data_IF_024638723338
#
_entry.id   IF_024638723338
#
_cell.length_a   1.000
_cell.length_b   1.000
_cell.length_c   1.000
_cell.angle_alpha   90.00
_cell.angle_beta   90.00
_cell.angle_gamma   90.00
#
_symmetry.space_group_name_H-M   'P 1'
#
loop_
_entity.id
_entity.type
_entity.pdbx_description
1 polymer ?
#
# COMPACT_ATOMS: atom_id res chain seq x y z
N UNK A 1 -5.14 -10.24 12.14
CA UNK A 1 -5.31 -9.26 11.07
C UNK A 1 -6.87 -9.33 10.65
N UNK A 2 -7.39 -8.70 9.79
CA UNK A 2 -8.66 -8.79 9.72
C UNK A 2 -8.73 -9.91 8.42
N UNK A 3 -10.12 -11.03 8.76
CA UNK A 3 -10.62 -11.76 7.81
C UNK A 3 -11.75 -11.15 6.77
N UNK A 4 -11.65 -11.70 5.69
CA UNK A 4 -12.34 -11.51 4.93
C UNK A 4 -12.87 -12.44 3.82
N UNK A 5 -13.44 -12.08 2.28
CA UNK A 5 -14.30 -13.73 1.68
C UNK A 5 -12.96 -13.94 1.16
N UNK A 6 -11.94 -13.55 0.96
CA UNK A 6 -10.43 -13.97 0.10
C UNK A 6 -9.90 -14.79 1.16
N UNK A 7 -9.99 -14.20 2.74
CA UNK A 7 -8.67 -15.01 3.66
C UNK A 7 -9.83 -15.08 4.83
N UNK A 8 -10.15 -15.94 4.75
CA UNK A 8 -11.30 -16.17 5.76
C UNK A 8 -10.68 -16.79 6.93
N UNK A 9 -9.15 -17.29 7.42
CA UNK A 9 -8.66 -17.46 8.50
C UNK A 9 -7.53 -16.70 8.64
N UNK A 10 -7.25 -16.09 9.72
CA UNK A 10 -6.64 -15.59 10.94
C UNK A 10 -4.98 -16.46 10.75
N UNK A 11 -4.84 -16.47 9.00
CA UNK A 11 -2.85 -16.80 9.36
C UNK A 11 -1.82 -15.95 10.13
N UNK A 12 -1.72 -16.31 10.93
CA UNK A 12 -0.34 -16.12 12.03
C UNK A 12 0.48 -17.25 11.34
N UNK A 13 1.32 -16.28 10.67
CA UNK A 13 2.88 -16.97 9.99
C UNK A 13 3.23 -17.90 10.24
N UNK A 14 3.25 -18.67 11.78
CA UNK A 14 3.94 -19.22 12.89
C UNK A 14 3.60 -20.16 13.57
N UNK A 15 2.10 -20.12 13.87
CA UNK A 15 1.40 -21.06 14.85
C UNK A 15 1.40 -22.15 14.15
N UNK A 16 0.74 -22.99 14.91
CA UNK A 16 -0.22 -24.41 14.57
C UNK A 16 -1.45 -24.01 14.99
N UNK A 17 -2.51 -24.72 13.76
CA UNK A 17 -4.09 -24.50 14.25
C UNK A 17 -4.08 -24.88 15.59
N UNK A 18 -3.61 -25.29 16.44
CA UNK A 18 -3.89 -25.39 18.07
C UNK A 18 -3.86 -24.49 18.49
N UNK A 19 -2.62 -23.94 18.26
CA UNK A 19 -2.54 -22.20 18.86
C UNK A 19 -3.59 -21.24 18.42
N UNK A 20 -3.49 -21.31 16.90
CA UNK A 20 -4.39 -20.36 16.47
C UNK A 20 -6.04 -20.35 17.61
N UNK A 21 -6.50 -21.18 17.65
CA UNK A 21 -7.57 -21.65 18.47
C UNK A 21 -7.65 -21.39 19.74
N UNK A 22 -5.95 -21.74 20.56
CA UNK A 22 -5.74 -20.91 21.67
C UNK A 22 -6.07 -19.06 22.03
N UNK A 23 -5.14 -18.65 20.63
CA UNK A 23 -5.20 -17.06 20.55
C UNK A 23 -6.51 -16.15 20.33
N UNK A 24 -7.32 -17.41 19.23
CA UNK A 24 -8.34 -16.54 18.98
C UNK A 24 -9.38 -17.34 19.07
N UNK A 25 -10.05 -17.70 20.49
CA UNK A 25 -11.01 -18.10 20.57
C UNK A 25 -12.79 -17.70 20.41
N UNK A 26 -12.83 -16.66 20.18
CA UNK A 26 -13.55 -15.69 19.91
C UNK A 26 -13.94 -15.41 18.56
N UNK A 27 -15.41 -15.76 17.88
CA UNK A 27 -15.61 -15.05 16.42
C UNK A 27 -15.44 -13.63 16.49
N UNK A 28 -14.97 -13.04 15.10
CA UNK A 28 -14.76 -11.89 14.83
C UNK A 28 -16.20 -10.99 14.88
N UNK A 29 -16.51 -10.40 15.28
CA UNK A 29 -17.51 -9.53 15.65
C UNK A 29 -17.94 -8.89 14.08
N UNK A 30 -16.59 -8.22 13.63
CA UNK A 30 -16.54 -7.67 12.02
C UNK A 30 -17.41 -8.42 10.93
N UNK A 31 -17.47 -9.93 11.10
CA UNK A 31 -17.63 -10.82 10.59
C UNK A 31 -18.89 -11.42 10.17
N UNK A 32 -19.85 -11.16 11.64
CA UNK A 32 -21.11 -11.83 12.33
C UNK A 32 -22.06 -10.43 11.16
N UNK A 33 -22.90 -10.86 10.54
CA UNK A 33 -23.76 -9.61 9.51
C UNK A 33 -24.64 -9.20 10.30
N UNK A 34 -24.98 -8.20 10.72
CA UNK A 34 -25.73 -7.01 11.02
C UNK A 34 -27.27 -7.19 11.18
N UNK A 35 -27.97 -7.29 12.00
CA UNK A 35 -29.55 -7.87 11.68
C UNK A 35 -30.29 -6.60 11.08
N UNK A 36 -31.01 -7.09 9.95
CA UNK A 36 -31.69 -5.69 9.38
C UNK A 36 -31.07 -5.70 8.11
N UNK A 37 -29.77 -5.45 8.09
CA UNK A 37 -28.72 -4.71 6.63
C UNK A 37 -28.41 -6.42 5.97
N UNK A 38 -28.12 -7.16 6.73
CA UNK A 38 -27.01 -8.51 6.26
C UNK A 38 -25.86 -7.97 6.19
N UNK A 39 -25.19 -7.09 6.36
CA UNK A 39 -24.10 -6.43 6.22
C UNK A 39 -22.78 -6.71 7.11
N UNK A 40 -21.64 -7.05 6.94
CA UNK A 40 -20.45 -7.37 7.98
C UNK A 40 -20.17 -6.10 8.31
N UNK A 41 -19.23 -6.27 9.33
CA UNK A 41 -18.18 -4.72 9.68
C UNK A 41 -17.04 -4.71 8.44
N UNK A 42 -16.89 -5.93 8.08
CA UNK A 42 -15.99 -5.57 6.59
C UNK A 42 -16.32 -5.01 5.58
N UNK A 43 -17.78 -5.35 5.20
CA UNK A 43 -18.53 -5.08 4.40
C UNK A 43 -18.45 -3.13 4.38
N UNK A 44 -19.10 -2.77 5.34
CA UNK A 44 -19.15 -1.67 5.79
C UNK A 44 -17.51 -1.01 5.56
N UNK A 45 -16.64 -1.44 6.01
CA UNK A 45 -15.46 -0.89 5.73
C UNK A 45 -14.99 -0.66 4.91
N UNK A 46 -15.22 -2.11 3.64
CA UNK A 46 -15.01 -1.81 2.30
C UNK A 46 -15.58 -0.60 1.53
N UNK A 47 -16.91 -0.51 2.18
CA UNK A 47 -17.67 0.66 1.31
C UNK A 47 -16.71 2.06 1.77
N UNK A 48 -16.81 2.35 3.22
CA UNK A 48 -15.77 3.39 3.61
C UNK A 48 -14.53 3.57 2.59
N UNK A 49 -13.62 2.54 2.81
CA UNK A 49 -12.79 2.96 1.90
C UNK A 49 -12.83 2.84 0.61
N UNK A 50 -13.82 2.79 0.05
CA UNK A 50 -13.81 2.86 -1.66
C UNK A 50 -14.37 3.78 -1.42
N UNK A 51 -15.22 5.07 -0.81
CA UNK A 51 -15.59 5.92 -0.76
C UNK A 51 -14.68 6.95 -0.47
N UNK A 52 -13.00 6.75 0.17
CA UNK A 52 -12.93 7.99 0.65
C UNK A 52 -12.13 8.56 -0.16
N UNK A 53 -12.28 9.74 -0.53
CA UNK A 53 -11.11 10.16 -1.23
C UNK A 53 -9.82 10.68 -1.40
N UNK A 54 -8.61 10.60 -1.94
CA UNK A 54 -7.15 10.96 -1.65
C UNK A 54 -7.27 12.00 -1.43
N UNK A 55 -5.97 12.48 -0.32
CA UNK A 55 -6.00 13.68 0.22
C UNK A 55 -5.26 14.80 -1.26
N UNK A 56 -5.83 15.59 -1.09
CA UNK A 56 -5.50 16.81 -2.56
C UNK A 56 -3.95 16.83 -2.30
N UNK A 57 -3.39 17.08 -3.98
CA UNK A 57 -1.80 17.73 -3.75
C UNK A 57 -1.84 18.26 -3.37
N UNK A 58 -0.34 19.06 -3.02
CA UNK A 58 0.19 20.28 -2.48
C UNK A 58 -0.15 21.12 -4.29
N UNK A 59 -0.04 22.45 -3.58
CA UNK A 59 0.10 23.25 -4.63
C UNK A 59 1.28 23.14 -5.59
N UNK A 60 0.83 23.41 -6.94
CA UNK A 60 1.99 23.07 -7.77
C UNK A 60 3.22 24.52 -7.66
N UNK A 61 4.22 24.04 -7.74
CA UNK A 61 5.23 25.02 -7.77
C UNK A 61 6.34 24.66 -8.89
N UNK A 62 6.97 25.93 -9.20
CA UNK A 62 8.17 25.32 -10.35
C UNK A 62 9.14 24.27 -9.84
N UNK A 63 9.59 24.40 -8.18
CA UNK A 63 10.35 23.72 -7.72
C UNK A 63 9.77 21.96 -8.19
N UNK A 64 8.21 22.02 -7.75
CA UNK A 64 7.56 20.43 -7.79
C UNK A 64 7.46 20.17 -9.01
N UNK A 65 7.55 20.77 -10.00
CA UNK A 65 7.22 20.67 -11.80
C UNK A 65 8.87 20.16 -12.12
N UNK A 66 10.08 20.87 -11.39
CA UNK A 66 11.16 20.37 -12.07
C UNK A 66 11.89 19.20 -11.07
N UNK A 67 11.03 19.07 -9.98
CA UNK A 67 11.21 17.83 -9.02
C UNK A 67 10.18 16.26 -9.44
N UNK A 68 8.97 16.79 -10.59
CA UNK A 68 8.42 15.20 -11.07
C UNK A 68 9.28 14.85 -12.31
N UNK A 69 10.08 16.30 -13.00
CA UNK A 69 11.31 15.78 -13.83
C UNK A 69 12.31 15.02 -13.60
N UNK A 70 12.64 15.43 -12.65
CA UNK A 70 13.94 14.25 -11.78
C UNK A 70 13.36 13.01 -11.47
N UNK A 71 12.02 13.40 -10.68
CA UNK A 71 11.31 11.75 -10.43
C UNK A 71 11.36 10.53 -11.58
N UNK A 72 10.90 10.91 -12.98
CA UNK A 72 10.94 10.54 -14.05
C UNK A 72 12.19 9.91 -14.91
N UNK A 73 12.92 11.10 -14.73
CA UNK A 73 14.39 11.02 -15.29
C UNK A 73 15.54 10.35 -14.30
N UNK A 74 15.07 10.07 -13.56
CA UNK A 74 15.81 9.01 -12.87
C UNK A 74 15.35 7.90 -12.38
N UNK A 75 13.94 7.72 -13.00
CA UNK A 75 13.47 6.13 -12.67
C UNK A 75 12.53 5.83 -12.15
N UNK A 76 12.25 6.69 -10.68
CA UNK A 76 11.45 6.11 -9.55
C UNK A 76 10.23 6.16 -10.33
N UNK A 77 9.51 6.95 -11.49
CA UNK A 77 8.09 6.64 -11.68
C UNK A 77 8.45 4.85 -11.92
N UNK A 78 9.06 4.58 -12.51
CA UNK A 78 8.95 2.63 -13.12
C UNK A 78 8.07 1.97 -12.01
N UNK A 79 8.49 2.22 -10.15
CA UNK A 79 7.97 1.36 -9.77
C UNK A 79 7.03 2.78 -8.85
N UNK A 80 7.00 3.68 -8.95
CA UNK A 80 6.14 4.89 -8.58
C UNK A 80 5.54 5.53 -9.59
N UNK A 81 4.52 4.58 -10.43
CA UNK A 81 3.78 5.21 -11.61
C UNK A 81 2.51 6.01 -11.21
N UNK A 82 3.12 7.55 -11.73
CA UNK A 82 2.26 8.74 -11.53
C UNK A 82 0.44 8.41 -11.11
N UNK A 83 0.09 7.95 -12.42
CA UNK A 83 -1.07 7.47 -12.48
C UNK A 83 -1.26 6.35 -13.31
N UNK A 84 -2.48 5.74 -12.38
CA UNK A 84 -3.28 4.70 -12.89
C UNK A 84 -4.80 4.43 -13.16
N UNK A 85 -5.74 4.08 -13.88
CA UNK A 85 -6.77 3.92 -14.61
C UNK A 85 -7.85 2.65 -14.45
N UNK A 86 -8.99 3.31 -13.55
CA UNK A 86 -9.93 2.19 -12.71
C UNK A 86 -10.35 1.56 -14.01
N UNK A 87 -11.00 0.41 -14.15
CA UNK A 87 -11.01 -0.40 -14.95
C UNK A 87 -12.62 0.37 -15.02
N UNK A 88 -13.49 -0.85 -16.26
CA UNK A 88 -14.75 -0.40 -16.41
C UNK A 88 -15.91 -0.69 -14.80
N UNK A 89 -16.63 -0.19 -14.55
CA UNK A 89 -17.43 0.12 -13.38
C UNK A 89 -18.83 0.55 -13.98
N UNK A 90 -20.39 0.02 -13.16
CA UNK A 90 -21.48 0.41 -13.21
C UNK A 90 -21.61 1.74 -12.94
N UNK A 91 -20.38 1.95 -11.29
CA UNK A 91 -21.00 3.31 -10.91
C UNK A 91 -19.58 4.17 -11.49
N UNK A 92 -20.25 5.41 -12.06
CA UNK A 92 -19.83 6.13 -12.57
C UNK A 92 -19.06 6.98 -11.69
N UNK A 93 -18.79 6.89 -10.57
CA UNK A 93 -17.68 7.54 -9.79
C UNK A 93 -16.15 6.52 -9.80
N UNK A 94 -16.47 5.48 -10.45
CA UNK A 94 -15.35 4.33 -10.40
C UNK A 94 -14.85 4.28 -11.90
N UNK A 95 -15.83 4.46 -12.74
CA UNK A 95 -15.86 3.66 -14.42
C UNK A 95 -14.47 4.90 -14.96
N UNK A 96 -13.37 3.93 -15.05
CA UNK A 96 -12.40 4.67 -15.85
C UNK A 96 -11.86 5.79 -15.55
N UNK A 97 -11.96 6.27 -14.11
CA UNK A 97 -10.93 7.24 -13.21
C UNK A 97 -9.53 7.24 -13.52
N UNK A 98 -9.06 8.52 -13.68
CA UNK A 98 -7.62 8.40 -13.29
C UNK A 98 -7.03 8.69 -11.97
N UNK A 99 -6.37 7.56 -11.21
CA UNK A 99 -6.08 8.02 -9.96
C UNK A 99 -4.38 8.11 -9.78
N UNK A 100 -4.46 9.64 -9.44
CA UNK A 100 -2.76 9.79 -9.50
C UNK A 100 -1.84 8.89 -7.50
N UNK A 101 -2.09 7.65 -8.19
CA UNK A 101 -1.72 7.38 -7.22
C UNK A 101 -0.26 6.92 -6.50
N UNK A 102 0.90 7.40 -7.70
CA UNK A 102 2.28 7.28 -7.46
C UNK A 102 2.66 6.01 -7.15
N UNK A 103 1.98 4.73 -7.45
CA UNK A 103 1.95 3.54 -7.10
C UNK A 103 2.01 2.33 -8.48
N UNK A 104 2.43 1.20 -8.60
CA UNK A 104 2.18 0.04 -9.08
C UNK A 104 1.65 -0.74 -9.12
N UNK A 105 1.30 -0.61 -7.60
CA UNK A 105 0.57 -1.91 -6.43
C UNK A 105 1.19 -3.03 -6.60
N UNK A 106 2.38 -3.10 -6.98
CA UNK A 106 3.53 -4.56 -7.47
C UNK A 106 4.31 -4.87 -6.58
N UNK A 107 4.35 -5.93 -6.34
CA UNK A 107 5.70 -5.84 -5.02
C UNK A 107 7.05 -5.95 -5.62
N UNK A 108 7.77 -5.79 -4.60
CA UNK A 108 9.05 -5.21 -5.14
C UNK A 108 10.19 -5.53 -3.78
N UNK A 109 11.39 -5.93 -4.09
CA UNK A 109 12.45 -6.45 -3.34
C UNK A 109 13.44 -4.77 -3.76
N UNK A 110 13.52 -3.80 -2.33
CA UNK A 110 13.83 -2.70 -1.97
C UNK A 110 15.01 -2.59 -1.22
N UNK A 111 15.49 -4.15 -0.63
CA UNK A 111 16.11 -4.48 0.82
C UNK A 111 15.45 -3.65 1.85
N UNK A 112 14.17 -3.63 1.82
CA UNK A 112 13.27 -3.49 2.85
C UNK A 112 12.27 -4.85 3.33
N UNK A 113 12.65 -5.72 2.87
CA UNK A 113 11.76 -6.85 3.31
C UNK A 113 12.08 -7.26 4.92
N UNK A 114 10.96 -7.46 5.91
CA UNK A 114 10.59 -8.00 7.02
C UNK A 114 11.08 -9.06 7.45
N UNK A 115 10.96 -10.07 6.35
CA UNK A 115 11.28 -11.63 6.33
C UNK A 115 9.87 -12.46 7.00
N UNK A 116 8.40 -11.53 6.15
CA UNK A 116 7.37 -12.09 6.24
C UNK A 116 7.09 -12.36 5.41
N UNK A 117 6.46 -13.72 4.94
CA UNK A 117 5.40 -13.98 3.71
C UNK A 117 4.75 -13.81 3.66
N UNK A 118 3.69 -12.90 2.89
CA UNK A 118 2.39 -12.76 3.03
C UNK A 118 1.89 -13.43 1.65
N UNK A 119 1.00 -14.71 1.58
CA UNK A 119 0.60 -15.36 0.52
C UNK A 119 1.22 -15.62 -0.05
N UNK A 120 0.90 -15.56 -1.64
CA UNK A 120 2.11 -15.75 -2.78
C UNK A 120 3.50 -15.05 -2.45
N UNK A 121 3.32 -13.71 -2.10
CA UNK A 121 5.05 -12.65 -2.22
C UNK A 121 5.97 -14.22 -1.48
N UNK A 122 7.06 -13.21 -1.79
CA UNK A 122 8.23 -13.54 -0.90
C UNK A 122 8.64 -12.81 0.31
N UNK A 123 9.26 -13.21 1.04
CA UNK A 123 9.34 -12.41 2.60
C UNK A 123 10.45 -10.48 2.25
N UNK A 124 11.08 -10.73 1.25
CA UNK A 124 11.82 -9.64 1.11
C UNK A 124 10.84 -8.52 0.38
N UNK A 125 9.63 -8.79 -0.34
CA UNK A 125 9.08 -8.36 -1.08
C UNK A 125 7.91 -7.21 -0.53
N UNK A 126 7.93 -6.12 -1.23
CA UNK A 126 7.22 -5.25 -0.25
C UNK A 126 6.19 -4.61 -1.14
N UNK A 127 4.97 -4.16 -1.27
CA UNK A 127 4.43 -3.61 -1.91
C UNK A 127 4.50 -2.28 -2.49
N UNK A 128 4.17 -1.65 -3.66
CA UNK A 128 4.81 -0.51 -3.61
C UNK A 128 3.34 0.51 -3.15
N UNK A 129 3.45 1.24 -1.93
CA UNK A 129 2.98 2.00 -1.28
C UNK A 129 2.19 3.16 -2.13
N UNK A 130 0.94 4.01 -2.10
CA UNK A 130 0.92 5.02 -2.59
C UNK A 130 1.61 6.04 -1.78
N UNK A 131 2.31 7.05 -2.66
CA UNK A 131 2.97 8.45 -2.29
C UNK A 131 1.64 9.48 -1.66
N UNK A 132 0.54 9.34 -1.72
CA UNK A 132 -0.51 9.91 -1.25
C UNK A 132 -0.10 10.17 0.39
N UNK A 133 -0.32 11.63 0.82
CA UNK A 133 -0.18 12.46 2.10
C UNK A 133 1.43 12.13 2.58
N UNK A 134 2.37 11.90 1.60
CA UNK A 134 3.41 11.75 1.99
C UNK A 134 4.26 12.93 2.80
N UNK A 135 4.01 14.55 2.92
CA UNK A 135 4.14 15.18 3.47
C UNK A 135 3.64 15.10 4.97
N UNK A 136 2.58 14.43 5.51
CA UNK A 136 2.04 14.06 6.74
C UNK A 136 2.19 12.39 7.39
N UNK A 137 2.76 11.89 6.59
CA UNK A 137 3.50 10.89 6.66
C UNK A 137 4.74 11.01 7.79
N UNK A 138 4.91 9.96 8.86
CA UNK A 138 6.22 9.79 9.86
C UNK A 138 5.89 8.76 10.53
N UNK A 139 6.66 7.71 10.99
CA UNK A 139 7.87 7.57 10.06
C UNK A 139 7.06 6.82 8.45
N UNK A 140 8.51 6.21 7.66
CA UNK A 140 8.09 5.90 6.73
C UNK A 140 9.28 4.33 6.58
N UNK A 141 8.98 4.30 5.48
CA UNK A 141 8.79 2.68 5.08
C UNK A 141 7.79 1.36 5.82
N UNK A 142 7.49 0.26 5.16
CA UNK A 142 6.84 -0.51 6.07
C UNK A 142 7.27 -0.97 7.41
N UNK A 143 7.90 -1.10 7.83
CA UNK A 143 8.68 -1.20 9.39
C UNK A 143 8.58 0.65 10.07
N UNK A 144 8.43 1.50 9.35
CA UNK A 144 8.31 2.93 10.28
C UNK A 144 9.83 2.86 10.44
N UNK A 145 10.98 2.81 9.55
CA UNK A 145 12.65 2.74 9.94
C UNK A 145 13.00 3.53 9.39
N UNK A 146 12.62 4.51 8.89
CA UNK A 146 12.92 6.19 8.26
C UNK A 146 11.93 7.35 8.61
N UNK A 147 12.87 7.99 9.45
CA UNK A 147 12.54 9.56 9.86
C UNK A 147 11.86 10.51 8.72
N UNK A 148 12.75 10.32 7.74
CA UNK A 148 12.67 11.33 6.62
C UNK A 148 13.01 10.74 5.66
N UNK A 149 12.17 11.57 4.38
CA UNK A 149 12.24 11.62 3.01
C UNK A 149 13.70 10.39 2.38
N UNK A 150 14.64 11.49 2.79
CA UNK A 150 16.10 11.67 2.16
C UNK A 150 16.84 9.80 3.21
N UNK A 151 16.33 9.61 4.10
CA UNK A 151 16.34 8.08 4.59
C UNK A 151 15.78 6.47 3.95
N UNK A 152 14.48 7.62 3.90
CA UNK A 152 13.70 6.70 3.28
C UNK A 152 14.09 5.80 1.50
N UNK A 153 14.75 7.16 0.77
CA UNK A 153 15.92 7.41 -0.29
C UNK A 153 16.74 6.45 0.13
N UNK A 154 17.43 6.65 0.98
CA UNK A 154 18.63 6.32 1.43
C UNK A 154 18.66 4.42 0.97
N UNK A 155 17.51 3.82 1.81
CA UNK A 155 17.05 2.98 1.50
C UNK A 155 16.57 1.71 0.85
N UNK A 156 16.51 2.28 -0.37
CA UNK A 156 16.17 1.80 -1.28
C UNK A 156 17.38 1.04 -2.35
N UNK A 157 17.49 -0.09 -2.38
CA UNK A 157 18.35 -0.64 -2.66
C UNK A 157 17.49 -1.89 -3.76
N UNK A 158 18.40 -3.07 -4.23
CA UNK A 158 18.38 -4.00 -4.84
C UNK A 158 17.27 -3.83 -6.42
N UNK A 159 16.39 -3.60 -6.36
CA UNK A 159 15.17 -3.48 -7.71
C UNK A 159 15.42 -1.73 -7.79
N UNK A 160 15.60 -1.05 -6.90
CA UNK A 160 15.72 0.23 -7.09
C UNK A 160 17.05 0.82 -7.21
N UNK A 161 18.01 0.30 -7.06
CA UNK A 161 19.26 0.35 -6.89
C UNK A 161 19.67 1.36 -8.18
N UNK A 162 19.37 0.74 -8.78
CA UNK A 162 19.98 1.76 -10.71
C UNK A 162 19.83 3.16 -10.29
N UNK A 163 17.98 2.94 -10.41
CA UNK A 163 17.67 4.11 -9.68
C UNK A 163 17.93 5.21 -9.05
N UNK A 164 18.78 5.24 -7.30
CA UNK A 164 19.77 5.47 -6.67
C UNK A 164 20.64 6.07 -7.01
N UNK A 165 21.43 5.33 -8.26
CA UNK A 165 22.55 5.41 -8.74
C UNK A 165 22.64 6.61 -9.31
N UNK A 166 21.37 6.59 -10.37
CA UNK A 166 20.98 8.19 -11.21
C UNK A 166 20.68 9.48 -10.03
N UNK A 167 20.34 9.15 -9.25
CA UNK A 167 19.57 10.54 -8.18
C UNK A 167 20.66 10.75 -7.60
N UNK A 168 21.98 10.25 -6.96
CA UNK A 168 22.89 10.66 -6.72
C UNK A 168 24.49 10.70 -7.64
N UNK A 169 24.28 10.91 -8.48
CA UNK A 169 25.78 10.69 -9.83
C UNK A 169 24.81 12.66 -10.38
#
# INVERSE_FOLDING_TARGET
GITNDLFPEELTFRLSDAQLRECDPIDDPEDVPELGTGLRGIDNFEAFMKFLAPLPRGATTPDSLAGEEVFRAVGCATCHVPTLMTGTNPNPLFDRQPVPLFSDLLLHDIGTGDGIRQADGEPEEIRTPALWGLRFRRPLLHDGSAATIEEALQKHDREARQTMDRLRG
#
